data_IF_872867521188
#
_entry.id   IF_872867521188
#
_cell.length_a   1.000
_cell.length_b   1.000
_cell.length_c   1.000
_cell.angle_alpha   90.00
_cell.angle_beta   90.00
_cell.angle_gamma   90.00
#
_symmetry.space_group_name_H-M   'P 1'
#
loop_
_entity.id
_entity.type
_entity.pdbx_description
1 polymer ?
#
# COMPACT_ATOMS: atom_id res chain seq x y z
N UNK A 1 12.00 10.78 19.97
CA UNK A 1 11.47 10.42 19.23
C UNK A 1 11.90 11.35 18.19
N UNK A 2 13.71 10.81 17.91
CA UNK A 2 14.23 11.21 16.89
C UNK A 2 14.06 11.60 15.34
N UNK A 3 14.54 12.70 14.84
CA UNK A 3 14.35 12.75 13.52
C UNK A 3 14.27 11.88 12.31
N UNK A 4 14.75 11.07 12.58
CA UNK A 4 15.24 9.73 11.48
C UNK A 4 13.75 8.94 11.27
N UNK A 5 12.72 9.08 12.79
CA UNK A 5 11.21 8.48 12.58
C UNK A 5 10.56 9.24 11.82
N UNK A 6 10.38 10.62 12.21
CA UNK A 6 9.55 11.13 11.77
C UNK A 6 9.82 11.35 10.02
N UNK A 7 11.23 11.04 9.45
CA UNK A 7 11.03 10.97 8.35
C UNK A 7 11.24 9.33 7.45
N UNK A 8 11.00 8.32 8.26
CA UNK A 8 10.50 7.44 8.19
C UNK A 8 8.98 7.59 7.92
N UNK A 9 8.45 7.89 8.60
CA UNK A 9 6.71 8.15 8.50
C UNK A 9 5.90 9.08 7.17
N UNK A 10 7.00 9.95 7.31
CA UNK A 10 6.53 10.70 5.78
C UNK A 10 7.42 9.88 4.83
N UNK A 11 8.24 9.07 4.59
CA UNK A 11 8.57 8.52 3.63
C UNK A 11 7.48 7.09 3.02
N UNK A 12 7.00 6.72 4.14
CA UNK A 12 5.98 6.29 4.14
C UNK A 12 4.40 6.44 3.79
N UNK A 13 4.46 7.75 4.11
CA UNK A 13 3.32 8.39 3.70
C UNK A 13 2.99 8.62 2.20
N UNK A 14 4.30 9.59 1.67
CA UNK A 14 4.66 10.05 -0.08
C UNK A 14 4.35 8.63 -0.34
N UNK A 15 5.14 7.20 -0.32
CA UNK A 15 4.80 6.46 -1.22
C UNK A 15 3.27 5.54 -1.40
N UNK A 16 2.94 5.71 -0.16
CA UNK A 16 1.05 5.25 0.18
C UNK A 16 0.63 6.33 -1.07
N UNK A 17 0.56 7.24 -0.62
CA UNK A 17 -0.32 8.75 -1.80
C UNK A 17 0.46 8.30 -2.85
N UNK A 18 1.35 7.94 -3.16
CA UNK A 18 2.06 7.61 -4.88
C UNK A 18 1.15 6.56 -5.48
N UNK A 19 0.82 5.86 -4.71
CA UNK A 19 0.12 4.21 -5.08
C UNK A 19 -1.17 4.69 -4.87
N UNK A 20 -2.01 5.89 -4.17
CA UNK A 20 -3.24 5.65 -3.98
C UNK A 20 -4.36 5.61 -5.41
N UNK A 21 -3.59 6.64 -6.49
CA UNK A 21 -4.49 6.35 -7.35
C UNK A 21 -4.73 5.31 -8.66
N UNK A 22 -3.75 4.57 -8.16
CA UNK A 22 -3.84 2.84 -8.65
C UNK A 22 -4.90 1.81 -7.68
N UNK A 23 -5.04 2.36 -6.81
CA UNK A 23 -6.28 1.45 -5.92
C UNK A 23 -7.20 2.27 -6.34
N UNK A 24 -7.21 3.48 -6.13
CA UNK A 24 -8.61 3.86 -6.34
C UNK A 24 -8.86 3.81 -8.30
N UNK A 25 -8.27 3.23 -9.44
CA UNK A 25 -8.39 3.00 -10.80
C UNK A 25 -9.23 1.54 -10.51
N UNK A 26 -8.62 0.40 -9.43
CA UNK A 26 -9.07 -0.66 -9.21
C UNK A 26 -10.93 -0.78 -8.38
N UNK A 27 -10.68 0.55 -7.63
CA UNK A 27 -12.16 0.61 -6.73
C UNK A 27 -13.10 0.80 -7.99
N UNK A 28 -12.74 1.66 -8.52
CA UNK A 28 -13.91 2.45 -10.12
C UNK A 28 -14.23 1.06 -10.78
N UNK A 29 -13.02 0.04 -11.54
CA UNK A 29 -13.34 -1.38 -11.89
C UNK A 29 -14.30 -2.42 -11.58
N UNK A 30 -13.95 -2.33 -10.24
CA UNK A 30 -14.92 -3.12 -9.22
C UNK A 30 -16.16 -2.67 -9.13
N UNK A 31 -16.69 -1.73 -8.87
CA UNK A 31 -17.64 -1.15 -9.42
C UNK A 31 -18.19 -0.31 -10.50
N UNK A 32 -17.76 -0.06 -11.52
CA UNK A 32 -18.84 -0.60 -12.42
C UNK A 32 -18.98 -1.73 -13.04
N UNK A 33 -18.26 -3.18 -12.46
CA UNK A 33 -18.88 -4.74 -13.04
C UNK A 33 -19.92 -4.92 -12.43
N UNK A 34 -20.33 -4.03 -10.89
CA UNK A 34 -21.30 -4.72 -10.49
C UNK A 34 -23.06 -4.29 -11.53
N UNK A 35 -22.14 -3.56 -12.74
CA UNK A 35 -23.73 -3.02 -13.46
C UNK A 35 -23.70 -3.91 -14.78
N UNK A 36 -22.48 -4.07 -15.05
CA UNK A 36 -22.46 -5.21 -16.07
C UNK A 36 -21.48 -6.66 -15.84
N UNK A 37 -22.50 -7.59 -17.23
CA UNK A 37 -21.92 -8.86 -16.88
C UNK A 37 -20.35 -8.60 -17.60
N UNK A 38 -19.59 -8.07 -17.32
CA UNK A 38 -18.29 -8.74 -17.49
C UNK A 38 -17.14 -8.64 -16.77
N UNK A 39 -17.39 -10.55 -16.33
CA UNK A 39 -16.07 -10.56 -15.85
C UNK A 39 -14.68 -10.51 -15.75
N UNK A 40 -14.38 -10.20 -16.81
CA UNK A 40 -13.11 -9.22 -17.08
C UNK A 40 -12.48 -8.24 -15.95
N UNK A 41 -12.95 -7.29 -16.28
CA UNK A 41 -13.04 -6.26 -15.48
C UNK A 41 -13.31 -6.23 -14.01
N UNK A 42 -13.60 -6.99 -13.86
CA UNK A 42 -14.02 -7.42 -12.45
C UNK A 42 -12.73 -8.52 -11.81
N UNK A 43 -12.44 -9.34 -12.31
CA UNK A 43 -11.28 -10.18 -11.88
C UNK A 43 -9.96 -9.48 -11.61
N UNK A 44 -10.01 -8.09 -13.12
CA UNK A 44 -9.21 -7.77 -13.07
C UNK A 44 -8.73 -6.60 -11.63
N UNK A 45 -10.08 -5.96 -11.32
CA UNK A 45 -10.27 -5.60 -10.08
C UNK A 45 -10.16 -6.06 -8.81
N UNK A 46 -10.63 -7.23 -8.89
CA UNK A 46 -10.30 -7.66 -7.89
C UNK A 46 -8.52 -8.37 -7.26
N UNK A 47 -7.83 -8.59 -8.24
CA UNK A 47 -6.54 -9.18 -8.26
C UNK A 47 -5.94 -7.80 -8.16
N UNK A 48 -6.24 -6.71 -8.61
CA UNK A 48 -5.57 -5.21 -8.61
C UNK A 48 -5.54 -4.70 -7.06
N UNK A 49 -6.97 -5.14 -6.40
CA UNK A 49 -6.95 -4.41 -5.05
C UNK A 49 -5.80 -5.17 -3.97
N UNK A 50 -6.20 -6.84 -4.52
CA UNK A 50 -5.30 -7.96 -3.27
C UNK A 50 -3.98 -7.34 -3.60
N UNK A 51 -3.77 -6.95 -4.64
CA UNK A 51 -1.85 -6.71 -4.83
C UNK A 51 -1.48 -4.98 -3.71
N UNK A 52 -2.49 -4.25 -4.07
CA UNK A 52 -2.36 -3.14 -3.31
C UNK A 52 -2.58 -3.26 -1.80
N UNK A 53 -3.27 -3.95 -1.92
CA UNK A 53 -3.91 -4.54 -0.05
C UNK A 53 -2.29 -5.31 0.57
N UNK A 54 -1.46 -5.96 -0.79
CA UNK A 54 -0.66 -6.74 -0.17
C UNK A 54 0.76 -5.96 -0.74
N UNK A 55 0.72 -5.16 -1.01
CA UNK A 55 1.59 -3.91 -0.86
C UNK A 55 2.20 -3.29 0.38
N UNK A 56 0.88 -2.66 0.66
CA UNK A 56 0.95 -1.67 1.83
C UNK A 56 1.74 -3.09 3.02
N UNK A 57 0.43 -4.15 3.59
CA UNK A 57 1.02 -4.82 4.23
C UNK A 57 2.91 -5.49 4.33
N UNK A 58 3.46 -5.21 2.90
CA UNK A 58 4.86 -5.89 2.74
C UNK A 58 5.76 -4.33 2.53
N UNK A 59 4.82 -3.26 2.57
CA UNK A 59 5.86 -2.07 2.83
C UNK A 59 5.56 -1.92 4.40
N UNK A 60 4.32 -1.80 5.11
CA UNK A 60 4.78 -1.79 6.64
C UNK A 60 5.48 -2.78 7.01
N UNK A 61 5.87 -3.71 7.28
CA UNK A 61 6.30 -4.67 7.43
C UNK A 61 7.92 -4.48 7.11
N UNK A 62 8.28 -3.96 6.20
CA UNK A 62 10.29 -3.25 5.46
C UNK A 62 10.19 -2.03 6.64
N UNK A 63 8.91 -1.48 6.94
CA UNK A 63 9.95 -0.27 7.53
C UNK A 63 9.48 -0.35 8.94
N UNK A 64 8.82 -1.71 9.72
CA UNK A 64 8.73 -1.53 11.14
C UNK A 64 9.97 -2.96 11.27
N UNK A 65 10.82 -3.34 10.24
CA UNK A 65 12.26 -4.01 10.38
C UNK A 65 13.15 -3.26 10.36
N UNK A 66 13.48 -2.09 9.69
CA UNK A 66 13.79 -0.91 9.91
C UNK A 66 13.95 -0.06 11.34
N UNK A 67 12.79 0.07 12.37
CA UNK A 67 12.74 0.69 13.22
C UNK A 67 13.50 -0.10 14.47
N UNK A 68 13.24 -1.78 14.32
CA UNK A 68 14.17 -2.63 15.40
C UNK A 68 15.42 -2.44 15.23
N UNK A 69 15.87 -2.33 13.66
CA UNK A 69 17.12 -2.58 13.54
C UNK A 69 18.20 -1.16 13.91
N UNK A 70 17.70 -0.23 14.03
CA UNK A 70 18.47 1.20 14.72
C UNK A 70 18.31 0.85 16.29
N UNK A 71 17.35 0.41 16.85
CA UNK A 71 17.13 0.48 18.68
C UNK A 71 18.20 -0.07 19.01
N UNK A 72 18.41 -1.66 18.42
CA UNK A 72 19.34 -2.51 18.72
C UNK A 72 20.71 -1.98 18.18
N UNK A 73 21.10 -1.44 17.62
CA UNK A 73 22.92 -0.78 17.26
C UNK A 73 23.09 0.86 18.05
N UNK A 74 21.88 1.02 19.22
CA UNK A 74 21.63 1.96 19.90
C UNK A 74 22.34 1.50 21.62
N UNK A 75 22.66 0.20 21.25
CA UNK A 75 22.76 -0.41 22.58
C UNK A 75 24.14 -0.96 23.13
#
# INVERSE_FOLDING_TARGET
MGKDHQDLLDLKTEIINGFHPIEQLFKIMSKQSEGIHDDMTRSCAEVGLELCNSFRIKLDALLTTQEQDQEDDHR
#
